data_IF_695471122884
#
_entry.id   IF_695471122884
#
_cell.length_a   1.000
_cell.length_b   1.000
_cell.length_c   1.000
_cell.angle_alpha   90.00
_cell.angle_beta   90.00
_cell.angle_gamma   90.00
#
_symmetry.space_group_name_H-M   'P 1'
#
loop_
_entity.id
_entity.type
_entity.pdbx_description
1 polymer ?
#
# COMPACT_ATOMS: atom_id res chain seq x y z
N UNK A 1 -6.59 -21.03 18.17
CA UNK A 1 -7.46 -21.78 17.75
C UNK A 1 -7.61 -23.03 19.21
N UNK A 2 -6.79 -23.70 19.59
CA UNK A 2 -7.08 -24.24 20.48
C UNK A 2 -8.13 -23.95 21.84
N UNK A 3 -7.30 -22.68 22.24
CA UNK A 3 -8.14 -22.07 23.19
C UNK A 3 -8.91 -20.70 23.29
N UNK A 4 -9.62 -20.53 22.02
CA UNK A 4 -10.04 -19.27 22.03
C UNK A 4 -11.57 -19.22 22.46
N UNK A 5 -12.15 -20.28 23.07
CA UNK A 5 -13.25 -19.82 23.70
C UNK A 5 -12.85 -20.36 25.35
N UNK A 6 -11.83 -20.35 25.84
CA UNK A 6 -11.61 -20.33 27.36
C UNK A 6 -11.30 -18.82 27.59
N UNK A 7 -10.43 -18.20 26.15
CA UNK A 7 -9.85 -16.89 26.72
C UNK A 7 -11.35 -15.72 26.85
N UNK A 8 -12.23 -16.01 26.35
CA UNK A 8 -13.24 -15.03 26.72
C UNK A 8 -13.53 -14.70 28.02
N UNK A 9 -13.43 -15.95 29.38
CA UNK A 9 -13.91 -15.76 30.46
C UNK A 9 -12.68 -15.61 31.21
N UNK A 10 -11.62 -15.49 30.62
CA UNK A 10 -10.21 -15.75 31.32
C UNK A 10 -9.68 -14.44 32.74
N UNK A 11 -9.41 -14.75 33.58
CA UNK A 11 -9.29 -13.35 34.43
C UNK A 11 -8.10 -12.24 33.61
N UNK A 12 -7.36 -13.45 32.99
CA UNK A 12 -5.82 -12.79 32.42
C UNK A 12 -5.81 -12.39 30.95
N UNK A 13 -7.24 -12.35 30.14
CA UNK A 13 -7.43 -12.57 29.19
C UNK A 13 -6.81 -11.04 28.17
N UNK A 14 -7.02 -9.87 29.26
CA UNK A 14 -6.51 -8.70 28.61
C UNK A 14 -4.83 -8.62 28.74
N UNK A 15 -4.34 -8.95 30.01
CA UNK A 15 -3.00 -9.33 29.87
C UNK A 15 -2.13 -9.79 29.21
N UNK A 16 -2.49 -11.09 29.00
CA UNK A 16 -2.22 -12.51 28.08
C UNK A 16 -1.68 -11.41 26.99
N UNK A 17 -3.48 -10.93 26.04
CA UNK A 17 -3.56 -10.53 24.72
C UNK A 17 -2.65 -9.20 24.46
N UNK A 18 -2.57 -8.13 25.39
CA UNK A 18 -1.54 -7.01 25.49
C UNK A 18 0.01 -7.58 25.28
N UNK A 19 0.26 -8.28 26.22
CA UNK A 19 1.42 -9.44 25.93
C UNK A 19 2.17 -9.46 24.90
N UNK A 20 1.01 -10.57 23.72
CA UNK A 20 1.13 -11.08 22.91
C UNK A 20 1.04 -10.21 21.63
N UNK A 21 0.35 -9.22 21.55
CA UNK A 21 0.40 -8.27 20.75
C UNK A 21 1.80 -7.22 20.50
N UNK A 22 2.73 -7.01 22.20
CA UNK A 22 3.66 -6.31 22.06
C UNK A 22 4.50 -7.39 21.22
N UNK A 23 4.71 -8.51 22.17
CA UNK A 23 5.85 -9.45 21.31
C UNK A 23 5.52 -9.27 19.76
N UNK A 24 4.72 -9.64 19.09
CA UNK A 24 4.13 -9.44 18.48
C UNK A 24 4.60 -8.56 17.59
N UNK A 25 4.65 -7.23 18.08
CA UNK A 25 4.59 -6.17 17.02
C UNK A 25 6.21 -5.63 17.12
N UNK A 26 7.35 -6.12 18.78
CA UNK A 26 8.56 -5.71 18.82
C UNK A 26 9.10 -6.96 17.71
N UNK A 27 8.74 -8.27 17.46
CA UNK A 27 9.32 -8.93 16.67
C UNK A 27 9.58 -8.88 14.98
N UNK A 28 8.42 -8.59 15.07
CA UNK A 28 8.08 -8.07 13.27
C UNK A 28 8.34 -6.62 13.13
N UNK A 29 8.01 -5.13 14.06
CA UNK A 29 8.76 -4.24 13.54
C UNK A 29 9.51 -3.44 14.26
N UNK A 30 10.49 -4.16 15.41
CA UNK A 30 11.80 -3.67 15.92
C UNK A 30 11.18 -3.12 17.31
N UNK A 31 12.58 -3.21 17.94
CA UNK A 31 12.18 -1.92 19.25
C UNK A 31 11.49 -0.69 19.40
N UNK A 32 12.02 0.13 18.08
CA UNK A 32 12.00 1.50 18.50
C UNK A 32 10.49 1.71 17.44
N UNK A 33 9.50 0.76 16.92
CA UNK A 33 8.71 0.96 16.12
C UNK A 33 7.80 1.87 16.46
N UNK A 34 7.71 1.76 18.08
CA UNK A 34 6.39 2.57 18.69
C UNK A 34 6.69 3.95 18.86
N UNK A 35 7.83 4.36 19.31
CA UNK A 35 8.42 5.35 19.65
C UNK A 35 8.86 6.69 18.31
N UNK A 36 9.40 5.70 17.61
CA UNK A 36 9.40 6.49 15.72
C UNK A 36 7.58 6.61 15.53
N UNK A 37 6.53 5.80 15.48
CA UNK A 37 5.86 6.01 14.87
C UNK A 37 4.78 7.44 15.96
N UNK A 38 5.14 7.49 17.59
CA UNK A 38 4.54 8.25 18.41
C UNK A 38 5.01 9.86 17.50
N UNK A 39 6.23 9.87 17.54
CA UNK A 39 7.13 10.60 16.96
C UNK A 39 6.73 11.42 15.57
N UNK A 40 6.03 10.94 14.99
CA UNK A 40 5.70 10.79 13.45
C UNK A 40 4.43 11.23 13.55
N UNK A 41 3.19 10.68 14.02
CA UNK A 41 1.88 10.81 14.17
C UNK A 41 1.33 11.49 15.38
N UNK A 42 2.25 11.38 16.55
CA UNK A 42 1.40 12.22 18.05
C UNK A 42 1.08 11.00 18.78
N UNK A 43 0.50 9.73 17.38
CA UNK A 43 -0.48 8.63 18.27
C UNK A 43 0.18 8.50 19.66
N UNK A 44 -0.90 7.53 20.57
CA UNK A 44 -0.21 6.33 21.50
C UNK A 44 0.07 5.47 21.43
N UNK A 45 1.11 4.71 22.15
CA UNK A 45 1.37 3.12 21.97
C UNK A 45 0.40 2.52 22.16
N UNK A 46 -1.03 2.49 22.40
CA UNK A 46 -2.31 1.91 22.16
C UNK A 46 -3.09 2.06 20.81
N UNK A 47 -2.83 3.15 20.53
CA UNK A 47 -3.54 3.34 19.26
C UNK A 47 -2.48 2.56 17.96
N UNK A 48 -1.47 2.59 18.54
CA UNK A 48 -0.14 2.08 17.46
C UNK A 48 -0.40 0.62 17.24
N UNK A 49 -0.46 0.09 18.72
CA UNK A 49 -0.65 -1.25 18.45
C UNK A 49 -1.99 -1.72 17.83
N UNK A 50 -2.88 -1.21 18.20
CA UNK A 50 -4.25 -1.50 17.47
C UNK A 50 -4.21 -1.16 15.63
N UNK A 51 -4.05 0.45 15.36
CA UNK A 51 -3.33 0.14 14.07
C UNK A 51 -2.64 -1.18 13.41
N UNK A 52 -1.59 -1.20 13.89
CA UNK A 52 -0.73 -2.64 14.01
C UNK A 52 -1.46 -3.45 13.61
N UNK A 53 -2.34 -3.69 14.58
CA UNK A 53 -3.40 -5.40 14.82
C UNK A 53 -4.28 -5.25 13.23
N UNK A 54 -4.64 -3.99 13.07
CA UNK A 54 -5.83 -3.98 12.07
C UNK A 54 -4.82 -3.92 10.97
N UNK A 55 -4.02 -3.48 10.49
CA UNK A 55 -3.11 -3.59 8.98
C UNK A 55 -2.11 -5.17 9.15
N UNK A 56 -2.08 -5.92 10.16
CA UNK A 56 -1.74 -7.50 9.61
C UNK A 56 -2.72 -8.03 9.41
N UNK A 57 -3.91 -7.94 10.10
CA UNK A 57 -5.21 -9.11 9.83
C UNK A 57 -5.64 -8.84 8.67
N UNK A 58 -6.02 -7.72 8.27
CA UNK A 58 -6.46 -6.88 6.95
C UNK A 58 -5.17 -7.28 5.55
N UNK A 59 -3.99 -7.35 6.00
CA UNK A 59 -2.69 -7.65 5.07
C UNK A 59 -2.95 -9.32 5.22
N UNK A 60 -3.26 -9.82 5.89
CA UNK A 60 -3.08 -11.53 6.23
C UNK A 60 -1.51 -11.99 6.27
N UNK A 61 -0.89 -11.11 6.91
CA UNK A 61 0.69 -11.21 7.22
C UNK A 61 1.21 -12.52 7.43
N UNK A 62 0.26 -13.03 8.83
CA UNK A 62 0.50 -14.11 9.86
C UNK A 62 0.96 -15.51 8.56
N UNK A 63 -0.14 -16.15 7.66
CA UNK A 63 0.10 -17.31 6.89
C UNK A 63 1.68 -16.70 6.19
N UNK A 64 1.69 -15.65 5.33
CA UNK A 64 3.05 -15.27 4.39
C UNK A 64 4.17 -15.03 5.26
N UNK A 65 4.13 -14.44 7.01
CA UNK A 65 5.34 -14.87 7.97
C UNK A 65 5.49 -16.43 7.74
N UNK A 66 4.87 -17.29 8.23
CA UNK A 66 5.24 -18.80 8.18
C UNK A 66 5.90 -18.95 6.96
N UNK A 67 5.01 -18.99 6.14
CA UNK A 67 6.08 -19.24 4.44
C UNK A 67 7.49 -18.76 4.33
N UNK A 68 7.82 -17.70 5.15
CA UNK A 68 9.28 -17.27 4.77
C UNK A 68 9.89 -17.88 5.71
N UNK A 69 9.06 -18.37 6.93
CA UNK A 69 10.18 -19.02 8.15
C UNK A 69 10.50 -20.10 8.14
N UNK A 70 9.68 -21.46 6.91
CA UNK A 70 9.40 -22.42 6.76
C UNK A 70 10.71 -22.79 5.58
N UNK A 71 11.35 -21.28 5.32
CA UNK A 71 12.70 -21.39 4.54
C UNK A 71 13.64 -21.43 4.99
N UNK A 72 14.14 -21.32 6.48
CA UNK A 72 15.33 -21.30 7.59
C UNK A 72 15.72 -22.77 6.72
N UNK A 73 17.04 -22.40 6.94
CA UNK A 73 17.83 -22.84 5.98
C UNK A 73 18.07 -24.01 4.63
N UNK A 74 16.81 -23.09 3.92
CA UNK A 74 16.52 -23.71 2.82
C UNK A 74 17.04 -22.91 1.75
N UNK A 75 16.80 -21.55 2.17
CA UNK A 75 17.12 -20.48 1.09
C UNK A 75 18.78 -19.67 1.38
N UNK A 76 19.20 -19.00 0.48
CA UNK A 76 20.09 -18.17 1.74
C UNK A 76 19.07 -17.15 2.21
N UNK A 77 20.29 -17.02 3.59
CA UNK A 77 19.52 -15.79 4.61
C UNK A 77 19.19 -14.42 4.11
N UNK A 78 19.63 -14.10 2.90
CA UNK A 78 19.50 -12.56 2.55
C UNK A 78 18.01 -12.37 1.64
N UNK A 79 17.43 -13.75 1.19
CA UNK A 79 15.80 -13.72 0.21
C UNK A 79 14.87 -13.86 1.34
N UNK A 80 14.80 -14.19 2.72
CA UNK A 80 14.14 -14.22 3.68
C UNK A 80 14.32 -13.01 4.40
N UNK A 81 15.62 -12.18 4.91
CA UNK A 81 15.80 -10.88 5.21
C UNK A 81 14.97 -9.97 4.24
N UNK A 82 15.10 -10.00 3.16
CA UNK A 82 14.57 -9.02 2.01
C UNK A 82 13.06 -9.07 2.58
N UNK A 83 12.44 -10.45 2.15
CA UNK A 83 11.01 -10.64 2.17
C UNK A 83 10.29 -10.02 3.79
N UNK A 84 10.89 -10.14 4.57
CA UNK A 84 10.44 -9.65 5.73
C UNK A 84 10.90 -8.21 6.12
N UNK A 85 11.72 -7.77 5.57
CA UNK A 85 12.07 -6.14 5.47
C UNK A 85 11.22 -5.36 4.33
N UNK A 86 11.06 -6.25 3.57
CA UNK A 86 9.51 -5.50 2.74
C UNK A 86 8.00 -5.85 3.39
N UNK A 87 8.13 -6.52 3.97
CA UNK A 87 6.65 -6.91 4.39
C UNK A 87 6.38 -6.25 5.55
N UNK A 88 7.78 -6.10 6.69
CA UNK A 88 7.60 -4.82 7.60
C UNK A 88 7.54 -2.97 6.77
N UNK A 89 8.11 -2.89 6.36
CA UNK A 89 7.78 -1.53 5.35
C UNK A 89 6.18 -1.51 4.97
N UNK A 90 5.69 -2.85 4.01
CA UNK A 90 4.11 -2.60 3.74
C UNK A 90 3.38 -2.25 4.99
N UNK A 91 4.06 -2.92 5.96
CA UNK A 91 3.05 -2.90 7.47
C UNK A 91 2.79 -2.00 7.95
N UNK A 92 4.08 -1.22 8.18
CA UNK A 92 4.64 0.52 8.91
C UNK A 92 3.70 1.36 8.02
N UNK A 93 3.62 1.07 6.94
CA UNK A 93 2.57 1.89 5.91
C UNK A 93 1.47 1.86 6.24
N UNK A 94 0.68 1.02 5.93
CA UNK A 94 -0.40 0.70 6.57
C UNK A 94 -1.11 0.91 8.10
N UNK A 95 -0.54 1.18 8.83
CA UNK A 95 -0.59 0.80 10.28
C UNK A 95 -0.70 2.58 10.04
N UNK A 96 0.47 3.23 9.65
CA UNK A 96 -0.14 4.62 9.27
C UNK A 96 -0.71 5.15 8.82
N UNK A 97 -1.46 4.46 7.58
CA UNK A 97 -2.75 4.83 7.00
C UNK A 97 -3.94 4.70 7.91
N UNK A 98 -3.66 2.92 7.99
CA UNK A 98 -4.94 3.30 9.46
C UNK A 98 -5.03 4.36 10.52
N UNK A 99 -4.00 4.65 11.31
CA UNK A 99 -3.96 5.69 12.38
C UNK A 99 -4.24 7.25 11.93
N UNK A 100 -4.15 7.90 10.55
CA UNK A 100 -4.65 8.67 10.16
C UNK A 100 -5.75 8.95 9.64
N UNK A 101 -6.41 7.77 9.88
CA UNK A 101 -8.15 7.71 9.40
C UNK A 101 -8.93 7.08 10.65
N UNK A 102 -8.87 8.39 11.50
CA UNK A 102 -10.21 7.82 12.51
C UNK A 102 -11.25 7.05 12.60
N UNK A 103 -12.07 6.93 11.64
CA UNK A 103 -12.69 5.80 11.20
C UNK A 103 -12.74 4.42 11.04
N UNK A 104 -11.56 3.84 11.08
CA UNK A 104 -10.82 2.38 10.70
C UNK A 104 -9.91 2.67 12.12
N UNK A 105 -9.27 3.57 12.80
CA UNK A 105 -8.41 3.31 14.09
C UNK A 105 -9.30 3.21 15.05
N UNK A 106 -10.59 3.51 14.98
CA UNK A 106 -11.44 3.45 16.43
C UNK A 106 -12.26 1.98 16.34
N UNK A 107 -12.57 1.85 15.32
CA UNK A 107 -13.20 0.21 14.97
C UNK A 107 -12.47 -0.75 14.19
N UNK A 108 -11.69 -1.57 15.07
CA UNK A 108 -10.93 -2.61 14.52
C UNK A 108 -12.09 -3.65 13.88
N UNK A 109 -13.33 -4.05 14.29
CA UNK A 109 -14.03 -4.95 13.56
C UNK A 109 -14.41 -4.15 12.48
N UNK A 110 -14.89 -3.17 11.66
CA UNK A 110 -15.28 -2.28 11.12
C UNK A 110 -14.10 -2.38 10.20
N UNK A 111 -13.17 -1.86 10.34
CA UNK A 111 -12.03 -1.60 9.66
C UNK A 111 -11.24 -2.69 8.99
N UNK A 112 -11.18 -4.16 9.77
CA UNK A 112 -11.07 -5.36 9.26
C UNK A 112 -12.25 -5.85 8.40
N UNK A 113 -13.09 -5.67 8.47
CA UNK A 113 -14.46 -6.08 7.45
C UNK A 113 -14.61 -5.13 6.19
N UNK A 114 -14.10 -3.85 6.35
CA UNK A 114 -14.16 -2.89 5.40
C UNK A 114 -13.09 -3.03 4.03
N UNK A 115 -11.72 -3.12 4.50
CA UNK A 115 -10.91 -3.39 4.58
C UNK A 115 -9.91 -4.32 3.54
N UNK A 116 -10.45 -5.80 4.33
CA UNK A 116 -9.73 -7.20 4.19
C UNK A 116 -10.11 -7.65 2.91
N UNK A 117 -11.54 -7.42 2.32
CA UNK A 117 -12.09 -8.19 1.25
C UNK A 117 -11.25 -7.53 -0.03
N UNK A 118 -10.72 -6.19 -0.17
CA UNK A 118 -10.62 -5.72 -1.06
C UNK A 118 -9.02 -5.82 -1.47
N UNK A 119 -8.28 -5.45 -0.25
CA UNK A 119 -7.09 -6.24 -0.52
C UNK A 119 -6.71 -7.79 -0.74
N UNK A 120 -7.74 -8.11 0.14
CA UNK A 120 -7.30 -9.83 -0.43
C UNK A 120 -7.79 -10.30 -2.13
N UNK A 121 -8.90 -9.38 -2.36
CA UNK A 121 -8.94 -9.68 -3.98
C UNK A 121 -7.62 -9.03 -4.66
N UNK A 122 -7.40 -8.42 -4.16
CA UNK A 122 -5.74 -7.40 -5.05
C UNK A 122 -5.05 -8.28 -5.16
N UNK A 123 -4.59 -8.94 -4.07
CA UNK A 123 -3.44 -9.59 -3.62
C UNK A 123 -3.57 -10.82 -4.45
N UNK A 124 -4.89 -11.40 -4.64
CA UNK A 124 -5.45 -12.95 -5.78
C UNK A 124 -5.57 -12.22 -7.29
N UNK A 125 -5.37 -11.02 -7.48
CA UNK A 125 -5.82 -10.55 -9.09
C UNK A 125 -4.80 -9.21 -9.53
N UNK A 126 -3.61 -9.49 -8.78
CA UNK A 126 -3.09 -7.73 -9.06
C UNK A 126 -1.53 -8.58 -10.16
N UNK A 127 -1.58 -9.44 -10.26
CA UNK A 127 -0.58 -9.84 -11.79
C UNK A 127 -1.58 -9.52 -13.23
N UNK A 128 -3.01 -9.31 -12.85
CA UNK A 128 -3.85 -9.12 -14.38
C UNK A 128 -4.52 -7.29 -14.11
N UNK A 129 -4.11 -7.22 -13.24
CA UNK A 129 -4.29 -5.65 -13.03
C UNK A 129 -3.14 -4.79 -13.76
N UNK A 130 -1.86 -5.24 -13.18
CA UNK A 130 -0.61 -4.40 -13.80
C UNK A 130 -0.34 -4.50 -15.66
N UNK A 131 0.21 -3.61 -16.02
CA UNK A 131 0.00 -3.55 -17.50
C UNK A 131 1.33 -2.81 -17.08
N UNK A 132 2.26 -2.80 -18.23
CA UNK A 132 3.78 -2.02 -18.60
C UNK A 132 4.65 -1.75 -18.03
N UNK A 133 5.53 -0.94 -17.76
CA UNK A 133 6.59 -0.76 -16.27
C UNK A 133 6.15 -1.72 -15.13
N UNK A 134 4.84 -1.26 -14.82
CA UNK A 134 4.49 -2.32 -13.37
C UNK A 134 4.85 -3.60 -13.74
N UNK A 135 4.40 -4.01 -14.78
CA UNK A 135 3.95 -5.38 -14.54
C UNK A 135 5.46 -5.72 -15.23
N UNK A 136 6.32 -5.37 -15.76
CA UNK A 136 8.01 -5.38 -16.06
C UNK A 136 8.24 -5.30 -14.71
N UNK A 137 8.17 -4.60 -13.44
CA UNK A 137 8.83 -4.41 -12.06
C UNK A 137 8.30 -6.23 -11.39
N UNK A 138 6.87 -6.12 -11.25
CA UNK A 138 6.73 -7.39 -10.85
C UNK A 138 7.25 -8.88 -11.17
N UNK A 139 7.28 -8.93 -12.62
CA UNK A 139 8.09 -9.80 -13.10
C UNK A 139 9.51 -9.93 -12.76
N UNK A 140 10.14 -9.22 -12.67
CA UNK A 140 11.50 -9.06 -12.26
C UNK A 140 12.32 -9.47 -10.84
N UNK A 141 10.66 -8.72 -9.76
CA UNK A 141 10.92 -9.14 -8.47
C UNK A 141 10.60 -10.71 -8.32
N UNK A 142 9.47 -11.19 -9.08
CA UNK A 142 9.41 -13.02 -9.31
C UNK A 142 10.24 -14.04 -9.29
N UNK A 143 11.16 -12.94 -10.38
CA UNK A 143 12.31 -13.49 -11.19
C UNK A 143 13.77 -13.63 -9.86
N UNK A 144 13.73 -12.62 -9.47
CA UNK A 144 15.14 -12.27 -8.71
C UNK A 144 14.71 -13.49 -7.03
N UNK A 145 13.62 -13.68 -7.11
CA UNK A 145 13.04 -14.25 -5.71
C UNK A 145 13.16 -15.97 -6.10
N UNK A 146 12.46 -16.00 -7.39
CA UNK A 146 13.02 -17.33 -7.80
C UNK A 146 14.52 -17.99 -7.67
N UNK A 147 15.01 -16.84 -8.62
CA UNK A 147 16.39 -17.01 -8.35
C UNK A 147 17.20 -17.74 -7.35
N UNK A 148 16.90 -16.55 -6.17
CA UNK A 148 16.78 -16.80 -4.49
C UNK A 148 16.99 -18.06 -3.97
N UNK A 149 16.17 -19.29 -4.95
CA UNK A 149 15.33 -20.06 -4.13
C UNK A 149 13.85 -19.91 -3.48
N UNK A 150 13.52 -19.19 -3.91
CA UNK A 150 12.02 -18.96 -2.79
C UNK A 150 11.38 -20.06 -4.07
N UNK A 151 10.02 -20.47 -3.42
CA UNK A 151 9.40 -21.27 -4.19
C UNK A 151 8.51 -20.18 -5.05
N UNK A 152 8.30 -20.48 -6.53
CA UNK A 152 7.41 -19.46 -7.65
C UNK A 152 5.72 -19.22 -6.73
N UNK A 153 5.19 -19.49 -5.66
CA UNK A 153 3.89 -19.46 -5.57
C UNK A 153 4.28 -17.98 -4.26
N UNK A 154 5.65 -18.24 -3.34
CA UNK A 154 5.71 -16.96 -2.25
C UNK A 154 6.40 -16.04 -3.19
N UNK A 155 7.13 -16.59 -4.03
CA UNK A 155 8.11 -15.54 -5.28
C UNK A 155 7.01 -14.34 -5.68
N UNK A 156 5.76 -14.89 -6.31
CA UNK A 156 4.75 -14.15 -6.30
C UNK A 156 4.08 -13.43 -5.46
N UNK A 157 3.71 -13.85 -4.46
CA UNK A 157 3.12 -13.50 -3.45
C UNK A 157 4.19 -12.22 -3.21
N UNK A 158 5.40 -12.11 -3.21
CA UNK A 158 6.50 -11.39 -2.72
C UNK A 158 6.42 -10.40 -3.93
N UNK A 159 6.22 -10.48 -5.29
CA UNK A 159 6.51 -9.37 -6.34
C UNK A 159 5.39 -8.37 -5.97
N UNK A 160 4.25 -9.26 -5.66
CA UNK A 160 2.54 -8.89 -5.64
C UNK A 160 2.99 -7.38 -3.96
N UNK A 161 3.61 -7.30 -2.80
CA UNK A 161 3.58 -7.23 -2.13
C UNK A 161 3.17 -5.91 -1.84
N UNK A 162 3.81 -4.68 -2.63
CA UNK A 162 4.54 -3.01 -2.76
C UNK A 162 2.98 -3.26 -3.20
N UNK A 163 2.44 -3.64 -4.52
CA UNK A 163 1.21 -3.23 -4.67
C UNK A 163 -0.20 -3.26 -3.71
N UNK A 164 -0.27 -4.05 -2.89
CA UNK A 164 -1.33 -4.25 -1.29
C UNK A 164 -1.14 -2.66 -0.95
N UNK A 165 -0.58 -1.88 -0.60
CA UNK A 165 -0.86 -1.00 0.09
C UNK A 165 -2.16 0.50 -0.90
N UNK A 166 -2.04 -0.27 -2.16
CA UNK A 166 -2.94 0.77 -3.39
C UNK A 166 -4.56 -0.27 -2.82
N UNK A 167 -4.55 -1.45 -1.91
CA UNK A 167 -5.89 -1.55 -1.50
C UNK A 167 -6.70 -0.87 -0.28
N UNK A 168 -6.00 -0.40 0.58
CA UNK A 168 -6.15 0.25 1.18
C UNK A 168 -7.21 1.72 0.78
N UNK A 169 -6.70 2.34 -0.68
CA UNK A 169 -6.66 3.29 -1.34
C UNK A 169 -8.13 2.92 -1.82
N UNK A 170 -8.04 1.76 -2.71
CA UNK A 170 -9.51 1.35 -2.96
C UNK A 170 -10.38 0.65 -2.66
N UNK A 171 -9.88 -0.10 -1.19
CA UNK A 171 -11.10 -0.34 -0.13
C UNK A 171 -12.04 0.94 -0.30
N UNK A 172 -11.49 1.98 0.25
CA UNK A 172 -11.61 3.42 1.24
C UNK A 172 -12.67 4.05 0.10
N UNK A 173 -12.01 3.88 -1.50
CA UNK A 173 -12.73 4.06 -3.13
C UNK A 173 -14.17 3.64 -2.80
N UNK A 174 -13.88 2.39 -2.83
CA UNK A 174 -15.22 1.58 -3.25
C UNK A 174 -16.32 1.63 -2.08
N UNK A 175 -15.84 1.76 -0.95
CA UNK A 175 -17.09 2.51 0.22
C UNK A 175 -17.35 3.57 0.21
N UNK A 176 -16.99 4.38 -0.05
CA UNK A 176 -17.55 5.93 -0.86
C UNK A 176 -18.21 5.70 -1.77
N UNK A 177 -18.04 5.48 -3.01
CA UNK A 177 -18.72 5.36 -4.02
C UNK A 177 -20.02 4.03 -3.80
N UNK A 178 -19.91 3.48 -3.12
CA UNK A 178 -20.97 1.77 -3.26
C UNK A 178 -20.67 1.02 -3.90
N UNK A 179 -19.67 0.89 -4.48
CA UNK A 179 -19.20 0.17 -5.85
C UNK A 179 -18.48 -1.17 -5.34
N UNK A 180 -18.30 -1.90 -6.14
CA UNK A 180 -17.36 -3.33 -6.64
C UNK A 180 -16.07 -2.84 -6.04
N UNK A 181 -15.64 -3.77 -5.53
CA UNK A 181 -13.59 -3.19 -5.37
C UNK A 181 -12.75 -4.20 -6.06
N UNK A 182 -13.26 -4.74 -7.22
CA UNK A 182 -12.82 -5.69 -8.10
C UNK A 182 -12.69 -4.57 -9.10
N UNK A 183 -13.82 -3.47 -9.23
CA UNK A 183 -14.10 -2.85 -10.72
C UNK A 183 -13.73 -1.41 -10.08
N UNK A 184 -13.74 -1.63 -9.12
CA UNK A 184 -12.79 -0.01 -8.81
C UNK A 184 -11.26 0.09 -8.86
N UNK A 185 -10.56 -1.35 -8.28
CA UNK A 185 -9.09 -1.61 -8.64
C UNK A 185 -8.97 -1.21 -10.33
N UNK A 186 -9.60 -1.96 -11.10
CA UNK A 186 -9.65 -2.11 -12.25
C UNK A 186 -9.96 -0.45 -12.77
N UNK A 187 -10.28 0.46 -12.68
CA UNK A 187 -10.34 1.93 -13.13
C UNK A 187 -8.87 2.46 -12.39
N UNK A 188 -8.54 2.03 -11.11
CA UNK A 188 -7.66 2.56 -10.39
C UNK A 188 -6.01 2.37 -11.25
N UNK A 189 -6.04 0.94 -11.53
CA UNK A 189 -4.91 0.65 -12.71
C UNK A 189 -5.25 1.02 -13.71
N UNK A 190 -5.99 1.09 -14.26
CA UNK A 190 -6.32 2.35 -15.67
C UNK A 190 -6.05 3.97 -15.38
N UNK A 191 -6.52 4.47 -14.59
CA UNK A 191 -6.06 5.57 -14.32
C UNK A 191 -4.75 6.13 -13.88
N UNK A 192 -4.15 5.44 -13.30
CA UNK A 192 -2.56 5.40 -12.97
C UNK A 192 -1.61 5.38 -13.83
N UNK A 193 -2.37 4.81 -15.10
CA UNK A 193 -1.42 4.71 -16.50
C UNK A 193 -1.34 5.41 -17.08
N UNK A 194 -2.55 6.05 -17.25
CA UNK A 194 -2.39 7.21 -18.62
C UNK A 194 -2.26 8.13 -17.87
N UNK A 195 -1.94 8.48 -16.45
CA UNK A 195 -1.37 9.73 -15.29
C UNK A 195 -0.01 8.92 -15.72
N UNK A 196 0.89 8.12 -15.76
CA UNK A 196 2.22 7.87 -15.14
C UNK A 196 2.76 7.58 -14.11
N UNK A 197 1.34 7.34 -13.00
CA UNK A 197 1.73 7.61 -12.02
C UNK A 197 3.18 6.18 -11.24
N UNK A 198 3.10 5.36 -11.62
CA UNK A 198 3.62 3.91 -11.56
C UNK A 198 5.38 4.80 -11.78
N UNK A 199 5.78 5.54 -12.53
CA UNK A 199 7.17 6.30 -13.10
C UNK A 199 7.60 7.12 -11.83
N UNK A 200 6.17 8.36 -11.55
CA UNK A 200 6.70 8.85 -10.21
C UNK A 200 6.93 8.16 -8.70
N UNK A 201 6.38 7.19 -8.52
CA UNK A 201 6.40 6.47 -7.41
C UNK A 201 7.52 5.75 -7.39
N UNK A 202 7.97 5.04 -8.38
CA UNK A 202 9.55 4.90 -8.84
C UNK A 202 10.49 6.09 -8.08
N UNK A 203 10.10 7.21 -9.20
CA UNK A 203 11.31 8.38 -8.73
C UNK A 203 11.36 8.71 -7.32
N UNK A 204 10.25 9.10 -6.34
CA UNK A 204 9.90 9.20 -5.18
C UNK A 204 10.61 7.95 -4.32
N UNK A 205 10.58 7.09 -4.55
CA UNK A 205 11.49 6.26 -3.73
C UNK A 205 12.69 5.73 -3.94
N UNK A 206 13.27 6.37 -5.09
CA UNK A 206 14.40 6.63 -6.07
C UNK A 206 15.08 7.99 -4.96
N UNK A 207 14.44 8.77 -4.51
CA UNK A 207 14.93 9.53 -3.56
C UNK A 207 16.10 9.28 -2.62
N UNK A 208 16.74 10.09 -2.30
CA UNK A 208 18.43 9.92 -1.34
C UNK A 208 17.35 10.29 0.14
N UNK A 209 17.91 9.77 0.92
CA UNK A 209 17.67 10.00 2.17
C UNK A 209 18.86 9.95 3.40
N UNK A 210 18.91 10.83 3.79
CA UNK A 210 20.28 11.49 4.51
C UNK A 210 19.77 11.88 6.26
N UNK A 211 18.51 11.88 6.19
CA UNK A 211 18.26 12.08 7.41
C UNK A 211 16.10 11.90 7.99
N UNK A 212 16.15 12.23 9.09
CA UNK A 212 14.81 11.91 9.39
C UNK A 212 13.68 12.95 8.70
N UNK A 213 14.11 14.31 8.42
CA UNK A 213 13.13 15.43 7.58
C UNK A 213 12.87 14.87 6.24
N UNK A 214 14.12 13.94 5.45
CA UNK A 214 14.07 13.83 3.98
C UNK A 214 13.14 12.35 4.22
N UNK A 215 13.16 11.38 4.73
CA UNK A 215 12.42 9.99 5.13
C UNK A 215 11.12 11.05 4.95
N UNK A 216 10.62 11.68 6.19
CA UNK A 216 9.36 12.13 6.46
C UNK A 216 8.65 12.38 4.90
N UNK A 217 9.47 13.58 4.72
CA UNK A 217 9.52 14.23 2.83
C UNK A 217 8.38 13.88 2.37
N UNK A 218 9.88 12.73 1.85
CA UNK A 218 9.61 11.03 0.67
C UNK A 218 8.22 10.62 1.32
N UNK A 219 8.08 9.93 2.47
CA UNK A 219 7.00 9.69 2.77
C UNK A 219 5.19 10.32 2.71
N UNK A 220 5.48 11.70 2.82
CA UNK A 220 4.49 12.41 2.21
C UNK A 220 4.05 12.95 1.18
N UNK A 221 5.19 12.56 0.02
CA UNK A 221 5.49 12.54 -1.15
C UNK A 221 4.91 11.89 -2.04
N UNK A 222 5.02 10.56 -1.49
CA UNK A 222 4.21 9.29 -2.21
C UNK A 222 3.24 9.09 -1.18
N UNK A 223 2.57 9.56 -0.37
CA UNK A 223 0.98 9.55 0.20
C UNK A 223 0.39 10.25 -0.29
N UNK A 224 0.74 11.63 -0.85
CA UNK A 224 0.23 12.21 -1.87
C UNK A 224 -0.44 11.79 -3.21
N UNK A 225 0.82 11.15 -3.63
CA UNK A 225 0.39 10.53 -4.94
C UNK A 225 -0.78 9.56 -4.61
N UNK A 226 -0.83 8.64 -3.69
CA UNK A 226 -1.93 7.53 -3.51
C UNK A 226 -2.90 8.73 -2.97
N UNK A 227 -3.10 9.68 -2.40
CA UNK A 227 -4.44 10.37 -2.21
C UNK A 227 -4.85 10.80 -3.70
N UNK A 228 -4.05 11.19 -4.41
CA UNK A 228 -4.79 11.96 -5.52
C UNK A 228 -5.27 10.89 -6.60
N UNK A 229 -4.32 10.09 -6.78
CA UNK A 229 -4.71 8.36 -7.74
C UNK A 229 -6.42 8.34 -7.19
N UNK A 230 -6.62 8.24 -5.85
CA UNK A 230 -7.67 7.53 -5.23
C UNK A 230 -8.95 8.42 -5.57
N UNK A 231 -8.57 9.63 -5.53
CA UNK A 231 -9.38 10.94 -6.11
C UNK A 231 -9.90 11.12 -6.80
N UNK A 232 -8.57 10.98 -8.04
CA UNK A 232 -9.11 10.80 -9.25
C UNK A 232 -9.60 9.49 -9.49
N UNK A 233 -9.69 8.32 -9.31
CA UNK A 233 -10.57 7.06 -9.38
C UNK A 233 -12.08 7.50 -8.92
N UNK A 234 -12.15 8.08 -7.59
CA UNK A 234 -13.67 8.43 -7.48
C UNK A 234 -14.13 9.75 -8.95
N UNK A 235 -13.21 10.19 -8.72
CA UNK A 235 -13.89 11.16 -9.87
C UNK A 235 -14.51 10.51 -11.17
N UNK A 236 -13.31 9.46 -11.61
CA UNK A 236 -13.65 8.45 -12.69
C UNK A 236 -14.96 8.14 -13.08
N UNK A 237 -15.31 7.39 -11.69
CA UNK A 237 -15.85 6.49 -11.76
C UNK A 237 -17.85 7.25 -11.68
N UNK A 238 -17.54 8.55 -11.10
CA UNK A 238 -18.42 9.13 -10.79
C UNK A 238 -18.90 9.91 -12.20
N UNK A 239 -18.11 10.45 -12.85
CA UNK A 239 -18.69 10.52 -14.02
C UNK A 239 -18.72 9.64 -15.53
N UNK A 240 -18.52 8.47 -14.86
CA UNK A 240 -19.05 7.35 -15.68
C UNK A 240 -20.59 7.11 -15.60
N UNK A 241 -21.37 7.75 -14.63
CA UNK A 241 -22.69 7.92 -14.63
C UNK A 241 -23.37 6.07 -14.53
N UNK A 242 -22.39 5.42 -13.58
CA UNK A 242 -22.76 4.04 -13.76
C UNK A 242 -22.75 3.06 -14.86
N UNK A 243 -21.81 3.24 -15.71
CA UNK A 243 -21.33 2.25 -16.64
C UNK A 243 -19.96 1.30 -15.40
N UNK A 244 -20.78 -0.06 -16.26
CA UNK A 244 -20.15 -1.31 -15.40
C UNK A 244 -18.26 -1.62 -16.30
N UNK A 245 -18.32 -0.81 -17.54
CA UNK A 245 -17.25 -1.20 -18.18
C UNK A 245 -15.84 -0.30 -17.34
N UNK A 246 -14.56 -0.92 -17.13
CA UNK A 246 -13.77 0.07 -16.56
C UNK A 246 -12.59 0.85 -17.64
N UNK A 247 -13.00 0.27 -18.58
CA UNK A 247 -12.13 0.92 -19.61
C UNK A 247 -12.61 2.47 -20.60
N UNK A 248 -14.24 2.04 -20.86
CA UNK A 248 -15.25 3.24 -21.08
C UNK A 248 -15.01 4.44 -19.76
N UNK A 249 -15.20 3.94 -18.60
CA UNK A 249 -15.15 4.96 -17.27
C UNK A 249 -14.04 5.86 -17.34
N UNK A 250 -12.60 4.91 -17.41
CA UNK A 250 -11.38 5.09 -17.52
C UNK A 250 -10.88 6.36 -18.70
N UNK A 251 -11.47 5.55 -20.43
CA UNK A 251 -11.54 6.69 -21.41
C UNK A 251 -11.96 8.04 -21.50
N UNK A 252 -13.43 8.03 -20.78
CA UNK A 252 -14.24 9.14 -20.44
C UNK A 252 -13.47 10.61 -19.95
N UNK A 253 -13.35 9.92 -18.41
CA UNK A 253 -12.43 10.69 -17.60
C UNK A 253 -11.48 11.30 -18.13
N UNK A 254 -10.72 10.40 -19.44
CA UNK A 254 -9.53 11.13 -19.70
C UNK A 254 -9.30 12.10 -20.61
N UNK A 255 -10.43 11.64 -21.88
CA UNK A 255 -11.15 12.66 -22.61
C UNK A 255 -11.87 14.11 -21.99
N UNK A 256 -12.07 13.82 -21.12
CA UNK A 256 -12.76 15.01 -20.26
C UNK A 256 -11.85 15.66 -19.78
N UNK A 257 -10.29 15.49 -19.45
CA UNK A 257 -9.20 15.79 -18.50
C UNK A 257 -8.40 16.34 -19.43
N UNK A 258 -8.35 16.26 -20.71
CA UNK A 258 -7.45 16.14 -21.67
C UNK A 258 -5.65 17.08 -21.59
N UNK A 259 -6.84 18.27 -21.44
CA UNK A 259 -5.71 19.60 -21.17
C UNK A 259 -4.79 19.15 -20.06
N UNK A 260 -5.45 18.91 -19.01
CA UNK A 260 -4.61 18.57 -17.19
C UNK A 260 -3.48 17.50 -17.86
N UNK A 261 -4.24 16.77 -18.20
CA UNK A 261 -3.39 15.28 -18.06
C UNK A 261 -2.10 15.85 -19.36
N UNK A 262 -2.34 16.37 -20.26
CA UNK A 262 -1.16 16.98 -21.44
C UNK A 262 -0.16 17.85 -20.40
N UNK A 263 -0.69 18.65 -19.81
CA UNK A 263 0.11 19.38 -18.90
C UNK A 263 1.08 18.85 -18.24
N UNK A 264 0.17 17.69 -17.25
CA UNK A 264 1.36 16.84 -16.49
C UNK A 264 2.17 15.88 -17.27
N UNK A 265 2.13 15.19 -18.57
CA UNK A 265 2.59 14.69 -19.01
C UNK A 265 4.08 15.63 -19.89
N UNK A 266 3.65 17.12 -19.93
CA UNK A 266 4.63 17.75 -20.44
C UNK A 266 5.75 18.07 -19.16
N UNK A 267 5.51 18.16 -17.95
CA UNK A 267 6.27 18.27 -16.55
C UNK A 267 7.37 16.82 -16.66
N UNK A 268 6.38 15.93 -16.57
CA UNK A 268 7.11 14.29 -16.44
C UNK A 268 7.97 14.10 -17.27
N UNK A 269 8.06 14.69 -18.72
CA UNK A 269 8.37 14.60 -19.81
C UNK A 269 9.87 15.62 -19.55
N UNK A 270 9.86 16.72 -19.76
CA UNK A 270 11.03 18.01 -18.65
C UNK A 270 11.60 17.26 -18.01
N UNK A 271 10.81 16.24 -16.58
CA UNK A 271 11.89 15.68 -15.54
C UNK A 271 13.16 14.39 -16.19
N UNK A 272 12.22 13.91 -16.69
CA UNK A 272 12.76 12.79 -18.11
C UNK A 272 13.88 12.66 -18.52
N UNK A 273 14.40 14.41 -19.11
CA UNK A 273 15.51 14.46 -19.71
C UNK A 273 16.58 15.43 -18.58
N UNK A 274 16.29 15.55 -17.55
CA UNK A 274 16.85 16.02 -16.02
C UNK A 274 17.25 14.85 -15.43
N UNK A 275 18.44 14.23 -15.79
CA UNK A 275 18.74 13.20 -15.60
C UNK A 275 18.96 12.86 -13.85
N UNK A 276 19.01 13.67 -13.07
CA UNK A 276 18.87 13.63 -11.47
C UNK A 276 17.58 14.42 -10.85
N UNK A 277 16.73 13.90 -10.28
CA UNK A 277 15.28 14.64 -10.10
C UNK A 277 15.93 14.86 -8.19
N UNK A 278 15.68 15.79 -7.69
CA UNK A 278 15.38 16.18 -5.99
C UNK A 278 14.06 16.31 -5.52
N UNK A 279 14.03 16.65 -4.32
CA UNK A 279 12.61 16.69 -3.69
C UNK A 279 11.49 17.85 -3.90
N UNK A 280 12.29 19.08 -4.40
CA UNK A 280 11.72 19.81 -5.15
C UNK A 280 10.94 20.05 -6.51
N UNK A 281 12.07 19.19 -7.51
CA UNK A 281 11.31 18.53 -8.60
C UNK A 281 9.95 17.40 -8.63
N UNK A 282 10.22 17.22 -7.80
CA UNK A 282 9.06 15.38 -7.65
C UNK A 282 8.15 16.31 -6.81
N UNK A 283 8.06 17.21 -5.57
CA UNK A 283 7.16 18.12 -5.38
C UNK A 283 6.37 18.64 -6.49
N UNK A 284 7.05 19.59 -7.05
CA UNK A 284 6.76 20.09 -8.22
C UNK A 284 5.62 19.42 -9.42
N UNK A 285 6.28 18.11 -9.81
CA UNK A 285 5.65 17.01 -10.18
C UNK A 285 3.89 16.61 -9.15
N UNK A 286 3.92 16.33 -8.31
CA UNK A 286 2.93 15.96 -7.35
C UNK A 286 1.98 17.13 -7.52
N UNK A 287 2.76 18.23 -7.33
CA UNK A 287 1.25 19.20 -7.60
C UNK A 287 0.93 19.88 -8.67
N UNK A 288 1.62 19.30 -9.51
CA UNK A 288 0.66 19.66 -11.01
C UNK A 288 -0.19 18.38 -11.32
N UNK A 289 -0.22 17.26 -10.43
CA UNK A 289 -0.86 15.96 -10.73
C UNK A 289 -1.98 16.33 -9.52
N UNK A 290 -1.77 17.01 -8.23
CA UNK A 290 -3.09 17.34 -7.69
C UNK A 290 -3.97 18.36 -8.54
N UNK A 291 -3.75 19.32 -9.66
CA UNK A 291 -5.11 20.10 -10.42
C UNK A 291 -5.75 19.18 -10.84
N UNK A 292 -5.37 18.27 -11.41
CA UNK A 292 -6.18 16.60 -11.78
C UNK A 292 -7.46 16.45 -10.79
N UNK A 293 -7.19 16.92 -9.48
CA UNK A 293 -8.56 16.84 -8.28
C UNK A 293 -9.20 17.71 -7.77
N UNK A 294 -8.87 18.92 -8.16
CA UNK A 294 -9.36 19.83 -8.19
C UNK A 294 -10.12 20.71 -9.44
#
# INVERSE_FOLDING_TARGET
>A
DKYADLMKDHRLARQIMATQTANSLVNRMGPTYVVRTQDETGASAGEIARAYTIARETLDLRPLWRSIEALDNKVQAKAQYRMLAESARLLRRASIWVLQRPQFANDTKFAIETLRPAISNLAKNIKDLLRGPALNQFRDFREIYTTMGVSKELAQKMAGIRYLYSGYNIAQAAAQLNCDDEFVARVYFRVARGLRVTWLRQQIEQLPVRGRWQALARGTLRENLYEIQRNVTILAVTDGKGSTDDKEVAQQWQKKNSREISRAHGVIADMRSIGSMDFATLSVAVQEMRKLVQ
#
